data_IF_336813350774
#
_entry.id   IF_336813350774
#
_cell.length_a   1.000
_cell.length_b   1.000
_cell.length_c   1.000
_cell.angle_alpha   90.00
_cell.angle_beta   90.00
_cell.angle_gamma   90.00
#
_symmetry.space_group_name_H-M   'P 1'
#
loop_
_entity.id
_entity.type
_entity.pdbx_description
1 polymer ?
#
# COMPACT_ATOMS: atom_id res chain seq x y z
N UNK A 1 -3.04 13.61 0.25
CA UNK A 1 -1.84 13.08 1.22
C UNK A 1 -1.36 13.82 1.61
N UNK A 2 -0.47 14.52 0.42
CA UNK A 2 0.97 15.27 1.56
C UNK A 2 0.65 16.78 1.95
N UNK A 3 -0.27 16.85 1.63
CA UNK A 3 -0.68 18.64 2.14
C UNK A 3 -1.04 18.47 3.51
N UNK A 4 -1.63 17.73 4.12
CA UNK A 4 -2.23 17.07 5.19
C UNK A 4 -1.28 15.82 6.18
N UNK A 5 -0.02 16.06 5.99
CA UNK A 5 0.82 15.31 7.26
C UNK A 5 0.62 15.39 8.36
N UNK A 6 0.35 16.38 8.95
CA UNK A 6 -0.07 16.44 10.31
C UNK A 6 -1.02 15.80 11.10
N UNK A 7 -1.93 15.21 9.89
CA UNK A 7 -3.07 14.60 10.43
C UNK A 7 -3.17 12.90 9.57
N UNK A 8 -1.65 12.02 9.65
CA UNK A 8 -1.71 11.10 8.69
C UNK A 8 -1.74 9.41 9.39
N UNK A 9 -3.09 9.24 9.08
CA UNK A 9 -3.85 8.20 9.75
C UNK A 9 -3.61 8.00 11.40
N UNK A 10 -3.42 8.99 12.11
CA UNK A 10 -3.86 9.34 13.55
C UNK A 10 -2.63 9.26 14.16
N UNK A 11 -1.64 9.58 13.52
CA UNK A 11 0.10 9.80 13.64
C UNK A 11 0.23 11.21 13.04
N UNK A 12 1.34 12.20 13.56
CA UNK A 12 1.96 13.50 12.69
C UNK A 12 3.21 12.67 11.87
N UNK A 13 3.10 12.69 10.85
CA UNK A 13 3.86 12.93 9.32
C UNK A 13 4.85 14.03 8.91
N UNK A 14 4.62 15.13 9.28
CA UNK A 14 5.56 16.52 8.90
C UNK A 14 6.29 15.97 9.15
N UNK A 15 6.77 17.05 7.70
CA UNK A 15 8.17 16.88 7.20
C UNK A 15 8.56 18.69 7.30
N UNK A 16 9.85 19.37 6.96
CA UNK A 16 10.50 19.96 6.43
C UNK A 16 9.82 20.38 5.09
N UNK A 17 9.32 21.31 5.06
CA UNK A 17 8.94 22.11 3.54
C UNK A 17 9.48 21.84 2.64
N UNK A 18 11.11 21.58 2.13
CA UNK A 18 11.59 21.38 1.24
C UNK A 18 11.58 19.84 0.80
N UNK A 19 11.42 19.36 2.11
CA UNK A 19 11.47 17.60 2.05
C UNK A 19 10.07 17.01 1.77
N UNK A 20 9.02 17.91 1.73
CA UNK A 20 8.03 17.86 1.72
C UNK A 20 7.66 17.93 0.00
N UNK A 21 8.14 19.64 -0.21
CA UNK A 21 7.68 19.32 -1.66
C UNK A 21 8.67 18.43 -2.84
N UNK A 22 9.82 17.97 -2.48
CA UNK A 22 10.57 17.13 -3.03
C UNK A 22 9.83 15.48 -3.30
N UNK A 23 9.52 15.42 -1.59
CA UNK A 23 8.47 13.96 -2.13
C UNK A 23 7.50 14.25 -3.19
N UNK A 24 6.74 15.55 -2.40
CA UNK A 24 5.48 15.41 -3.32
C UNK A 24 5.42 14.93 -4.96
N UNK A 25 6.61 16.03 -5.40
CA UNK A 25 6.92 16.10 -6.57
C UNK A 25 7.13 14.42 -7.22
N UNK A 26 7.90 14.19 -6.87
CA UNK A 26 8.47 12.24 -6.70
C UNK A 26 7.37 11.58 -7.07
N UNK A 27 6.53 11.81 -6.41
CA UNK A 27 5.45 10.55 -5.99
C UNK A 27 4.61 11.45 -7.35
N UNK A 28 3.92 12.63 -7.60
CA UNK A 28 3.30 12.70 -8.72
C UNK A 28 3.60 12.44 -9.97
N UNK A 29 5.14 12.80 -10.28
CA UNK A 29 6.04 12.42 -11.72
C UNK A 29 5.62 10.76 -11.56
N UNK A 30 5.91 10.12 -10.58
CA UNK A 30 6.06 8.61 -10.33
C UNK A 30 4.70 7.92 -10.27
N UNK A 31 3.47 8.61 -10.76
CA UNK A 31 2.31 7.92 -9.88
C UNK A 31 1.45 6.94 -10.89
N UNK A 32 0.76 6.45 -10.45
CA UNK A 32 0.12 5.16 -11.56
C UNK A 32 -0.07 5.44 -12.74
N UNK A 33 -0.33 6.72 -12.95
CA UNK A 33 -0.88 7.32 -14.44
C UNK A 33 -0.01 7.44 -15.48
N UNK A 34 1.12 7.32 -14.37
CA UNK A 34 2.55 6.99 -15.59
C UNK A 34 3.53 6.09 -15.34
N UNK A 35 2.76 4.57 -14.77
CA UNK A 35 3.74 3.55 -14.37
C UNK A 35 3.05 2.52 -15.19
N UNK A 36 3.93 2.23 -15.96
CA UNK A 36 3.85 0.48 -17.19
C UNK A 36 3.21 -0.69 -16.06
N UNK A 37 3.75 -0.84 -15.26
CA UNK A 37 3.41 -1.92 -14.02
C UNK A 37 1.71 -2.15 -13.81
N UNK A 38 1.49 -3.79 -13.84
CA UNK A 38 0.17 -3.83 -14.05
C UNK A 38 -0.79 -3.60 -13.12
N UNK A 39 0.24 -3.70 -12.01
CA UNK A 39 -0.47 -3.29 -10.52
C UNK A 39 -1.14 -1.82 -10.61
N UNK A 40 -0.60 -1.13 -11.11
CA UNK A 40 -0.74 0.44 -11.56
C UNK A 40 -1.86 0.82 -12.49
N UNK A 41 -1.78 -0.05 -12.95
CA UNK A 41 -3.13 -0.02 -14.04
C UNK A 41 -3.98 -0.24 -13.64
N UNK A 42 -4.15 -1.78 -12.76
CA UNK A 42 -5.33 -2.23 -12.39
C UNK A 42 -5.53 -1.76 -11.23
N UNK A 43 -5.15 -0.79 -10.82
CA UNK A 43 -5.87 -0.14 -9.17
C UNK A 43 -6.30 1.15 -9.75
N UNK A 44 -5.67 1.81 -10.89
CA UNK A 44 -6.49 2.72 -11.38
C UNK A 44 -7.83 2.73 -12.31
N UNK A 45 -7.78 1.87 -12.47
CA UNK A 45 -8.67 1.01 -13.44
C UNK A 45 -10.01 0.93 -12.50
N UNK A 46 -9.75 0.23 -10.87
CA UNK A 46 -10.71 0.35 -10.13
C UNK A 46 -11.24 0.73 -9.43
N UNK A 47 -10.12 1.98 -8.83
CA UNK A 47 -10.85 3.35 -8.33
C UNK A 47 -11.64 4.46 -9.21
N UNK A 48 -11.55 4.19 -10.81
CA UNK A 48 -12.16 5.57 -11.01
C UNK A 48 -12.02 7.01 -10.56
N UNK A 49 -12.94 7.52 -10.33
CA UNK A 49 -12.82 8.69 -10.21
C UNK A 49 -13.00 9.14 -8.34
N UNK A 50 -12.84 7.83 -7.57
CA UNK A 50 -12.99 8.00 -6.12
C UNK A 50 -11.62 8.57 -5.88
N UNK A 51 -11.32 9.43 -4.58
CA UNK A 51 -10.44 9.73 -4.12
C UNK A 51 -10.18 8.70 -2.98
N UNK A 52 -9.00 7.92 -3.19
CA UNK A 52 -8.94 7.22 -2.23
C UNK A 52 -6.96 7.24 -2.06
N UNK A 53 -7.26 7.03 -0.43
CA UNK A 53 -6.12 7.71 0.24
C UNK A 53 -5.26 6.79 0.38
N UNK A 54 -5.56 5.72 1.01
CA UNK A 54 -4.91 4.09 1.21
C UNK A 54 -5.03 3.02 -0.20
N UNK A 55 -3.73 2.81 0.16
CA UNK A 55 -4.15 1.33 -1.43
C UNK A 55 -4.82 0.49 -0.84
N UNK A 56 -4.73 -0.25 0.50
CA UNK A 56 -5.57 -1.14 1.08
C UNK A 56 -7.20 -1.00 0.77
N UNK A 57 -7.74 0.27 0.45
CA UNK A 57 -8.90 1.00 0.18
C UNK A 57 -9.28 0.65 -0.67
N UNK A 58 -8.31 0.61 -2.26
CA UNK A 58 -8.81 0.26 -3.77
C UNK A 58 -9.74 -0.89 -3.56
N UNK A 59 -10.16 -1.09 -4.49
CA UNK A 59 -11.07 -2.10 -4.95
C UNK A 59 -10.18 -3.35 -5.98
N UNK A 60 -9.15 -2.47 -6.44
CA UNK A 60 -8.79 -4.02 -6.56
C UNK A 60 -7.58 -4.78 -5.83
N UNK A 61 -7.09 -3.82 -4.92
CA UNK A 61 -6.46 -4.41 -3.71
C UNK A 61 -7.39 -5.49 -2.72
N UNK A 62 -8.33 -5.13 -2.46
CA UNK A 62 -9.50 -5.71 -1.79
C UNK A 62 -10.00 -7.27 -2.53
N UNK A 63 -9.96 -7.16 -3.71
CA UNK A 63 -10.52 -8.43 -4.05
C UNK A 63 -9.26 -9.30 -4.57
N UNK A 64 -7.70 -8.61 -4.50
CA UNK A 64 -6.29 -9.61 -4.70
C UNK A 64 -6.32 -9.85 -3.20
N UNK A 65 -6.91 -10.26 -2.37
CA UNK A 65 -6.56 -10.60 -0.64
C UNK A 65 -7.86 -10.68 0.06
N UNK A 66 -8.87 -11.09 -1.36
CA UNK A 66 -9.93 -11.66 -0.82
C UNK A 66 -10.13 -12.76 -0.13
N UNK A 67 -9.40 -13.76 -0.50
CA UNK A 67 -9.11 -15.06 -0.24
C UNK A 67 -8.40 -15.45 1.09
N UNK A 68 -7.73 -14.10 1.41
CA UNK A 68 -7.17 -14.24 3.04
C UNK A 68 -7.98 -13.84 4.30
N UNK A 69 -7.88 -14.86 4.91
CA UNK A 69 -8.88 -14.56 6.26
C UNK A 69 -8.21 -13.19 6.80
N UNK A 70 -9.37 -12.23 7.17
CA UNK A 70 -8.94 -11.36 7.83
C UNK A 70 -8.31 -11.39 9.29
N UNK A 71 -8.50 -12.77 9.71
CA UNK A 71 -7.63 -13.06 10.83
C UNK A 71 -6.09 -12.36 10.56
N UNK A 72 -5.65 -13.08 9.66
CA UNK A 72 -4.53 -13.14 9.23
C UNK A 72 -4.25 -11.34 9.21
N UNK A 73 -4.58 -10.89 8.91
CA UNK A 73 -3.98 -9.07 9.09
C UNK A 73 -3.84 -8.69 10.04
N UNK A 74 -4.61 -9.05 11.29
CA UNK A 74 -4.76 -8.78 12.35
C UNK A 74 -3.83 -10.10 13.75
N UNK A 75 -3.01 -10.57 13.06
CA UNK A 75 -2.27 -11.42 13.65
C UNK A 75 -0.89 -10.31 14.23
N UNK A 76 -0.27 -11.24 15.16
CA UNK A 76 1.45 -10.43 15.62
C UNK A 76 1.93 -10.06 14.53
N UNK A 77 2.32 -11.13 13.82
CA UNK A 77 3.37 -11.53 12.52
C UNK A 77 3.21 -10.18 11.44
N UNK A 78 1.56 -10.45 11.27
CA UNK A 78 1.40 -9.27 10.24
C UNK A 78 1.13 -8.17 11.06
N UNK A 79 0.48 -7.69 11.94
CA UNK A 79 0.10 -6.70 12.79
C UNK A 79 -1.11 -5.86 12.16
N UNK A 80 -1.09 -5.20 11.02
CA UNK A 80 -2.29 -5.01 9.67
C UNK A 80 -1.92 -4.84 8.26
N UNK A 81 -3.34 -5.03 7.77
CA UNK A 81 -2.89 -4.99 5.87
C UNK A 81 -1.76 -4.13 4.68
N UNK A 82 -1.81 -2.58 5.83
CA UNK A 82 -0.82 -1.62 5.25
C UNK A 82 0.97 -2.68 5.83
N UNK A 83 1.25 -3.20 6.16
CA UNK A 83 2.46 -4.16 6.39
C UNK A 83 2.46 -4.93 5.27
N UNK A 84 2.80 -4.41 4.21
CA UNK A 84 2.98 -5.20 3.03
C UNK A 84 4.12 -6.18 2.72
N UNK A 85 5.58 -5.86 3.37
CA UNK A 85 6.20 -6.67 3.39
C UNK A 85 6.21 -8.07 4.67
N UNK A 86 5.08 -7.80 5.47
CA UNK A 86 5.00 -8.93 6.20
C UNK A 86 4.79 -10.75 5.25
N UNK A 87 4.12 -10.15 3.80
CA UNK A 87 3.58 -11.08 2.81
C UNK A 87 4.38 -10.98 1.95
N UNK A 88 5.22 -10.07 1.59
CA UNK A 88 5.86 -9.65 0.06
C UNK A 88 7.11 -9.28 0.52
N UNK A 89 8.26 -10.57 0.20
CA UNK A 89 9.27 -9.88 0.78
C UNK A 89 10.23 -8.96 0.13
N UNK A 90 10.13 -8.86 -1.13
CA UNK A 90 10.75 -7.97 -1.77
C UNK A 90 10.23 -7.02 -2.77
N UNK A 91 8.78 -6.15 -1.73
CA UNK A 91 7.90 -5.41 -2.09
C UNK A 91 8.80 -3.91 -2.81
N UNK A 92 9.42 -3.78 -1.75
CA UNK A 92 10.53 -2.43 -2.09
C UNK A 92 10.96 -2.53 -3.62
N UNK A 93 11.23 -3.43 -3.90
CA UNK A 93 12.06 -3.94 -5.78
C UNK A 93 10.58 -3.82 -6.78
N UNK A 94 9.53 -3.60 -6.06
CA UNK A 94 8.33 -3.71 -7.09
C UNK A 94 7.37 -5.42 -7.38
N UNK A 95 8.12 -6.17 -6.64
CA UNK A 95 8.03 -7.30 -7.12
C UNK A 95 6.51 -7.83 -6.17
N UNK A 96 5.60 -8.31 -6.75
CA UNK A 96 4.15 -8.88 -6.49
C UNK A 96 3.81 -10.09 -6.90
N UNK A 97 4.40 -10.82 -7.50
CA UNK A 97 4.12 -12.23 -8.11
C UNK A 97 3.74 -13.08 -7.00
N UNK A 98 2.56 -14.14 -7.58
CA UNK A 98 1.95 -14.60 -6.24
C UNK A 98 3.43 -15.95 -6.00
N UNK A 99 4.07 -16.67 -6.84
CA UNK A 99 5.26 -17.49 -6.03
C UNK A 99 6.10 -16.87 -5.54
N UNK A 100 6.58 -15.58 -5.29
CA UNK A 100 7.57 -14.56 -4.26
C UNK A 100 7.16 -14.69 -2.49
N UNK A 101 5.38 -14.74 -2.71
CA UNK A 101 4.51 -14.30 -1.58
C UNK A 101 4.59 -15.37 -0.62
N UNK A 102 4.71 -15.19 0.43
CA UNK A 102 4.81 -15.96 1.69
C UNK A 102 4.34 -15.75 2.92
N UNK A 103 2.87 -15.84 3.03
CA UNK A 103 2.76 -15.78 4.53
C UNK A 103 3.43 -16.06 5.74
N UNK A 104 3.66 -15.39 6.45
CA UNK A 104 4.18 -15.38 7.71
C UNK A 104 3.10 -17.10 8.63
N UNK A 105 3.84 -18.23 8.50
CA UNK A 105 3.37 -19.24 9.92
C UNK A 105 2.80 -18.01 11.41
N UNK A 106 1.78 -17.96 11.06
CA UNK A 106 1.12 -17.35 12.46
C UNK A 106 0.85 -18.25 13.59
N UNK A 107 1.76 -17.96 14.46
CA UNK A 107 1.90 -18.44 16.08
C UNK A 107 -0.11 -19.07 16.94
N UNK A 108 0.39 -19.71 17.19
CA UNK A 108 -0.96 -20.49 17.88
C UNK A 108 -0.22 -19.68 19.18
N UNK A 109 -1.26 -18.66 19.64
CA UNK A 109 -0.89 -18.17 21.05
C UNK A 109 -1.37 -19.03 21.86
#
# INVERSE_FOLDING_TARGET
MMDNLENHFGDDASLEASDKEFIKDYLVQNAAENSTKESAFKILKSIKDEEIIAITKTPYWKRRHSEIDKSIFTSKEIAAASNCKACHQNIEQGLLNDKDIKIPEIAKG
#
